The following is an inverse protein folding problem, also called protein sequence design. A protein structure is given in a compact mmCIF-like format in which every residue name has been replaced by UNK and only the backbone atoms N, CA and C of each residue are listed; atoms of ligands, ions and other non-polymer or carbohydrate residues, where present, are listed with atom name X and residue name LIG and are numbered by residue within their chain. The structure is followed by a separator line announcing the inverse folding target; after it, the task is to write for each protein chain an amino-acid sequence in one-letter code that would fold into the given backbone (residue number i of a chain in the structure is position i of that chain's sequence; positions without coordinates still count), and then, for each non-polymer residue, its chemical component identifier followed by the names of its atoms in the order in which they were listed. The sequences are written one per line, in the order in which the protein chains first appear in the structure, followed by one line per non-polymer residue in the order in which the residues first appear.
data_IF_147506541972
#
_entry.id   IF_147506541972
#
_cell.length_a   1.000
_cell.length_b   1.000
_cell.length_c   1.000
_cell.angle_alpha   90.00
_cell.angle_beta   90.00
_cell.angle_gamma   90.00
#
_symmetry.space_group_name_H-M   'P 1'
#
loop_
_entity.id
_entity.type
_entity.pdbx_description
1 polymer ?
#
# COMPACT_ATOMS: atom_id res chain seq x y z
N UNK A 1 14.64 -27.00 6.85
CA UNK A 1 13.71 -26.59 7.23
C UNK A 1 12.35 -27.24 6.97
N UNK A 2 12.01 -27.97 5.93
CA UNK A 2 11.17 -29.11 5.63
C UNK A 2 10.22 -29.91 6.87
N UNK A 3 11.88 -30.63 7.15
CA UNK A 3 11.68 -31.89 7.88
C UNK A 3 11.27 -31.00 9.16
N UNK A 4 11.98 -29.66 9.76
CA UNK A 4 11.46 -29.34 11.12
C UNK A 4 10.30 -28.96 10.92
N UNK A 5 9.60 -28.53 10.08
CA UNK A 5 7.99 -27.96 9.94
C UNK A 5 7.08 -29.25 10.33
N UNK A 6 7.51 -30.73 9.69
CA UNK A 6 7.01 -32.07 9.91
C UNK A 6 6.90 -32.31 11.43
N UNK A 7 7.79 -32.15 11.92
CA UNK A 7 8.29 -32.61 13.35
C UNK A 7 7.53 -31.92 13.72
N UNK A 8 7.37 -30.55 14.36
CA UNK A 8 7.06 -29.62 15.06
C UNK A 8 5.63 -29.29 14.85
N UNK A 9 4.91 -29.82 14.00
CA UNK A 9 3.47 -29.26 13.88
C UNK A 9 3.37 -28.33 12.76
N UNK A 10 4.16 -27.65 12.21
CA UNK A 10 4.39 -26.62 10.80
C UNK A 10 3.42 -26.79 9.75
N UNK A 11 2.69 -26.21 8.87
CA UNK A 11 3.00 -26.43 7.61
C UNK A 11 3.74 -25.66 6.87
N UNK A 12 4.38 -25.20 5.76
CA UNK A 12 4.99 -24.95 5.09
C UNK A 12 3.81 -24.37 4.24
N UNK A 13 3.43 -22.70 4.52
CA UNK A 13 2.34 -21.90 3.54
C UNK A 13 3.03 -21.35 2.17
N UNK A 14 4.81 -21.08 2.23
CA UNK A 14 4.76 -20.55 0.94
C UNK A 14 6.91 -20.57 1.52
N UNK A 15 7.21 -20.59 0.35
CA UNK A 15 8.66 -20.67 -0.09
C UNK A 15 9.22 -19.66 -0.72
N UNK A 16 10.22 -19.10 -0.95
CA UNK A 16 10.74 -17.83 -2.00
C UNK A 16 12.28 -18.31 -2.09
N UNK A 17 12.88 -18.98 -2.80
CA UNK A 17 14.16 -19.40 -3.24
C UNK A 17 14.61 -18.21 -3.52
N UNK A 18 14.73 -17.30 -4.11
CA UNK A 18 15.36 -15.68 -4.49
C UNK A 18 15.76 -15.33 -2.72
N UNK A 19 14.43 -14.58 -2.17
CA UNK A 19 14.73 -14.18 -1.13
C UNK A 19 15.23 -14.98 -0.10
N UNK A 20 15.28 -16.19 -0.22
CA UNK A 20 15.73 -17.54 1.03
C UNK A 20 14.68 -17.56 2.17
N UNK A 21 13.55 -17.33 1.71
CA UNK A 21 12.63 -17.10 3.35
C UNK A 21 11.62 -18.26 2.99
N UNK A 22 11.05 -18.86 4.02
CA UNK A 22 10.31 -20.13 4.14
C UNK A 22 9.11 -19.68 5.34
N UNK A 23 8.00 -19.59 4.52
CA UNK A 23 6.87 -19.20 5.72
C UNK A 23 6.41 -19.87 6.30
N UNK A 24 5.99 -20.38 7.69
CA UNK A 24 5.80 -21.86 8.21
C UNK A 24 4.55 -20.92 9.49
N UNK A 25 3.31 -21.82 9.61
CA UNK A 25 2.16 -21.69 10.28
C UNK A 25 2.47 -23.24 10.39
N UNK A 26 1.44 -22.56 12.28
CA UNK A 26 1.04 -23.74 12.60
C UNK A 26 0.50 -23.07 14.35
N UNK A 27 0.29 -24.47 15.08
CA UNK A 27 -1.06 -24.10 16.69
C UNK A 27 0.16 -22.87 17.16
N UNK A 28 -0.21 -22.14 18.19
CA UNK A 28 0.05 -20.69 19.34
C UNK A 28 1.74 -21.87 19.75
N UNK A 29 1.32 -23.04 20.50
CA UNK A 29 1.84 -23.99 21.10
C UNK A 29 3.23 -24.30 20.88
N UNK A 30 3.19 -24.60 19.85
CA UNK A 30 4.15 -25.71 18.76
C UNK A 30 5.25 -24.13 18.24
N UNK A 31 4.95 -22.89 18.24
CA UNK A 31 5.36 -21.54 17.88
C UNK A 31 6.47 -21.20 19.23
N UNK A 32 5.52 -21.56 20.30
CA UNK A 32 6.04 -21.26 21.75
C UNK A 32 7.23 -22.13 22.00
N UNK A 33 7.19 -23.63 22.17
CA UNK A 33 7.97 -24.68 22.00
C UNK A 33 9.09 -24.59 21.32
N UNK A 34 8.97 -24.53 20.09
CA UNK A 34 10.04 -24.86 19.30
C UNK A 34 10.96 -23.39 19.27
N UNK A 35 10.55 -21.75 19.90
CA UNK A 35 11.49 -20.72 19.81
C UNK A 35 11.61 -20.42 21.40
N UNK A 36 10.97 -21.34 21.98
CA UNK A 36 11.08 -21.12 23.93
C UNK A 36 10.61 -19.86 23.76
N UNK A 37 9.97 -19.06 23.73
CA UNK A 37 8.79 -17.53 23.73
C UNK A 37 7.53 -18.25 24.49
N UNK A 38 7.16 -16.99 25.14
CA UNK A 38 6.36 -17.09 25.59
C UNK A 38 5.35 -15.73 24.41
N UNK A 39 3.98 -15.93 23.85
CA UNK A 39 3.34 -15.22 23.07
C UNK A 39 1.71 -15.02 23.84
N UNK A 40 1.66 -13.46 23.92
CA UNK A 40 0.58 -13.00 24.49
C UNK A 40 -0.08 -11.68 23.94
N UNK A 41 -1.31 -11.87 23.86
CA UNK A 41 -1.75 -10.12 23.51
C UNK A 41 -1.34 -9.09 24.41
N UNK A 42 -1.07 -8.09 23.68
CA UNK A 42 -1.17 -6.90 24.52
C UNK A 42 -2.16 -6.15 24.32
N UNK A 43 -2.23 -4.88 25.22
CA UNK A 43 -3.23 -3.91 24.37
C UNK A 43 -2.43 -2.54 24.42
N UNK A 44 -2.15 -1.52 23.85
CA UNK A 44 -2.06 0.03 24.21
C UNK A 44 -3.20 0.89 23.31
N UNK A 45 -2.67 2.63 23.46
CA UNK A 45 -3.57 3.58 22.89
C UNK A 45 -3.95 2.71 21.55
N UNK A 46 -3.51 2.45 20.44
CA UNK A 46 -3.58 2.75 19.44
C UNK A 46 -4.01 1.27 18.85
N UNK A 47 -4.20 0.28 19.49
CA UNK A 47 -4.94 -1.13 19.03
C UNK A 47 -4.46 -2.60 20.25
N UNK A 48 -4.55 -3.61 19.72
CA UNK A 48 -4.21 -4.90 20.37
C UNK A 48 -2.29 -5.37 19.50
N UNK A 49 -2.16 -6.26 19.99
CA UNK A 49 -0.85 -7.13 19.08
C UNK A 49 -0.35 -8.05 19.71
N UNK A 50 0.40 -9.36 19.12
CA UNK A 50 1.18 -10.51 19.79
C UNK A 50 2.39 -9.96 20.04
N UNK A 51 2.89 -9.56 21.27
CA UNK A 51 3.93 -9.81 21.86
C UNK A 51 4.75 -10.84 22.36
N UNK A 52 6.14 -11.05 22.29
CA UNK A 52 6.76 -12.21 22.71
C UNK A 52 7.57 -11.45 23.85
N UNK A 53 7.40 -12.80 24.87
CA UNK A 53 8.43 -12.09 26.48
C UNK A 53 9.61 -13.54 26.36
N UNK A 54 10.25 -13.44 27.20
CA UNK A 54 11.22 -14.38 27.33
C UNK A 54 12.39 -14.37 26.10
N UNK A 55 13.51 -15.12 26.30
CA UNK A 55 14.42 -15.20 25.50
C UNK A 55 14.32 -15.65 24.33
N UNK A 56 14.73 -15.51 22.83
CA UNK A 56 13.92 -16.35 22.00
C UNK A 56 15.34 -17.41 21.77
N UNK A 57 15.00 -18.46 21.44
CA UNK A 57 15.85 -20.07 21.32
C UNK A 57 15.57 -20.18 19.86
N UNK A 58 16.82 -20.94 19.56
CA UNK A 58 16.94 -21.53 17.66
C UNK A 58 17.45 -22.99 18.03
N UNK A 59 15.94 -23.82 17.77
CA UNK A 59 16.21 -25.32 17.70
C UNK A 59 17.84 -25.72 17.04
N UNK A 60 18.82 -26.89 17.75
CA UNK A 60 19.75 -26.94 17.00
C UNK A 60 19.99 -27.49 15.53
N UNK A 61 18.76 -28.20 15.25
CA UNK A 61 18.60 -28.48 13.67
C UNK A 61 18.23 -26.89 12.67
N UNK A 62 18.29 -25.94 12.81
CA UNK A 62 18.11 -24.62 12.26
C UNK A 62 19.29 -23.92 12.64
N UNK A 63 19.93 -24.07 13.06
CA UNK A 63 21.35 -23.57 13.55
C UNK A 63 22.36 -23.26 12.57
N UNK A 64 23.02 -22.35 12.44
CA UNK A 64 24.01 -21.90 10.85
C UNK A 64 23.04 -21.89 9.70
N UNK A 65 21.74 -22.23 9.49
CA UNK A 65 21.36 -22.48 8.56
C UNK A 65 20.15 -21.23 8.07
N UNK A 66 19.94 -20.08 9.47
CA UNK A 66 18.27 -19.56 9.64
C UNK A 66 19.33 -18.57 9.86
N UNK A 67 19.13 -17.09 9.19
CA UNK A 67 19.32 -16.06 9.54
C UNK A 67 18.95 -14.47 10.43
N UNK A 68 17.50 -15.66 10.72
CA UNK A 68 16.25 -14.84 11.69
C UNK A 68 15.26 -15.34 11.32
N UNK A 69 14.28 -15.33 12.49
CA UNK A 69 12.88 -15.64 12.34
C UNK A 69 12.17 -14.75 12.95
N UNK A 70 11.10 -14.04 11.93
CA UNK A 70 10.32 -13.20 11.85
C UNK A 70 8.42 -13.39 12.18
N UNK A 71 7.96 -12.28 12.64
CA UNK A 71 6.48 -12.50 12.88
C UNK A 71 6.37 -13.29 13.92
N UNK A 72 6.91 -13.58 15.04
CA UNK A 72 6.45 -14.32 16.28
C UNK A 72 6.14 -12.84 16.97
N UNK A 73 6.40 -11.80 16.70
CA UNK A 73 5.48 -10.48 17.60
C UNK A 73 5.01 -9.82 15.85
N UNK A 74 3.47 -9.24 15.93
CA UNK A 74 2.87 -8.58 14.81
C UNK A 74 2.74 -6.96 15.14
N UNK A 75 3.56 -6.62 15.99
CA UNK A 75 3.50 -4.69 15.95
C UNK A 75 3.47 -4.26 14.86
N UNK A 76 3.22 -2.76 14.77
CA UNK A 76 3.61 -2.33 13.77
C UNK A 76 4.80 -1.60 13.64
N UNK A 77 5.56 -2.03 13.41
CA UNK A 77 7.33 -1.54 13.39
C UNK A 77 7.09 -0.42 12.68
N UNK A 78 6.55 0.08 11.54
CA UNK A 78 6.65 1.42 11.09
C UNK A 78 5.31 1.82 10.83
N UNK A 79 5.39 3.31 10.57
CA UNK A 79 4.61 4.54 10.56
C UNK A 79 4.48 4.65 8.97
N UNK A 80 3.71 4.74 8.05
CA UNK A 80 3.75 5.70 7.29
C UNK A 80 3.73 7.20 6.80
N UNK A 81 4.52 7.84 6.33
CA UNK A 81 5.08 8.91 6.10
C UNK A 81 4.64 10.04 5.01
N UNK A 82 3.54 9.33 4.18
CA UNK A 82 3.18 9.90 3.10
C UNK A 82 1.36 10.79 3.76
N UNK A 83 1.69 11.83 3.05
CA UNK A 83 0.46 12.65 3.16
C UNK A 83 -0.89 12.25 2.20
N UNK A 84 -2.19 12.13 2.03
CA UNK A 84 -2.77 11.90 1.07
C UNK A 84 -3.46 13.05 0.76
N UNK A 85 -3.11 13.68 -0.85
CA UNK A 85 -3.53 14.80 -1.43
C UNK A 85 -5.26 14.81 -1.38
N UNK A 86 -5.95 15.71 -0.61
CA UNK A 86 -7.10 16.09 -0.53
C UNK A 86 -7.36 16.65 -2.28
N UNK A 87 -8.57 15.74 -2.73
CA UNK A 87 -9.10 16.19 -4.20
C UNK A 87 -9.73 17.30 -3.63
N UNK A 88 -8.83 19.02 -3.40
CA UNK A 88 -9.91 19.41 -3.87
C UNK A 88 -11.21 19.63 -4.79
N UNK A 89 -12.83 19.18 -4.71
CA UNK A 89 -13.47 19.64 -5.84
C UNK A 89 -13.00 20.75 -6.73
N UNK A 90 -13.24 20.44 -8.00
CA UNK A 90 -13.49 21.52 -9.10
C UNK A 90 -14.69 23.08 -7.78
N UNK A 91 -13.98 23.95 -7.14
CA UNK A 91 -15.04 24.82 -7.01
C UNK A 91 -15.80 25.43 -8.19
N UNK A 92 -16.85 25.59 -8.66
CA UNK A 92 -17.49 25.86 -9.46
C UNK A 92 -17.03 27.44 -10.12
N UNK A 93 -16.48 27.59 -10.42
CA UNK A 93 -15.64 29.03 -11.25
C UNK A 93 -16.78 29.11 -11.90
N UNK A 94 -18.11 29.78 -11.81
CA UNK A 94 -18.47 30.37 -12.70
C UNK A 94 -17.77 31.48 -13.43
N UNK A 95 -17.20 30.63 -15.21
CA UNK A 95 -16.98 31.28 -16.35
C UNK A 95 -18.28 32.52 -16.78
N UNK A 96 -17.57 33.51 -16.48
CA UNK A 96 -18.65 34.65 -17.02
C UNK A 96 -19.40 34.33 -18.46
N UNK A 97 -20.69 34.36 -18.50
CA UNK A 97 -20.70 33.68 -20.19
C UNK A 97 -20.32 34.71 -20.97
N UNK A 98 -19.35 34.10 -22.24
CA UNK A 98 -19.16 34.86 -23.36
C UNK A 98 -19.96 35.36 -23.66
N UNK A 99 -19.84 36.75 -24.06
CA UNK A 99 -20.57 37.71 -24.37
C UNK A 99 -20.22 37.63 -26.13
N UNK A 100 -21.27 37.37 -26.48
CA UNK A 100 -21.54 36.83 -28.03
C UNK A 100 -20.62 38.37 -28.87
N UNK A 101 -20.20 37.91 -29.85
CA UNK A 101 -19.24 38.68 -30.91
C UNK A 101 -20.39 39.71 -30.99
N UNK A 102 -19.95 40.93 -31.40
CA UNK A 102 -20.87 41.95 -32.08
C UNK A 102 -20.79 41.74 -33.62
N UNK A 103 -22.40 41.78 -34.02
CA UNK A 103 -22.64 41.76 -35.69
C UNK A 103 -21.70 42.47 -36.64
N UNK A 104 -21.56 42.07 -37.45
CA UNK A 104 -20.67 42.07 -38.61
C UNK A 104 -21.28 43.27 -39.36
N UNK A 105 -21.21 44.78 -39.83
CA UNK A 105 -22.18 45.50 -40.07
C UNK A 105 -22.10 45.31 -41.86
N UNK A 106 -23.03 44.70 -42.06
CA UNK A 106 -23.47 44.78 -43.55
C UNK A 106 -23.41 45.69 -44.35
N UNK A 107 -22.17 45.35 -45.64
CA UNK A 107 -21.69 46.20 -46.37
C UNK A 107 -23.09 46.74 -47.46
N UNK A 108 -23.38 47.68 -47.05
CA UNK A 108 -24.17 48.45 -48.68
C UNK A 108 -23.90 48.54 -49.79
N UNK A 109 -24.09 47.69 -50.83
CA UNK A 109 -23.81 48.06 -52.36
C UNK A 109 -24.70 49.16 -52.52
N UNK A 110 -23.30 50.27 -52.98
CA UNK A 110 -23.94 51.55 -53.86
C UNK A 110 -24.58 50.98 -55.00
N UNK A 111 -25.70 51.10 -55.57
CA UNK A 111 -25.19 51.21 -57.25
C UNK A 111 -25.14 52.43 -57.82
N UNK A 112 -23.52 52.32 -58.84
CA UNK A 112 -23.41 53.42 -59.56
C UNK A 112 -23.71 53.68 -60.85
N UNK A 113 -24.52 54.46 -60.90
CA UNK A 113 -25.18 55.25 -61.98
C UNK A 113 -23.95 54.92 -63.54
N UNK A 114 -23.90 54.65 -65.10
CA UNK A 114 -23.51 55.24 -65.85
C UNK A 114 -22.60 56.41 -66.15
N UNK A 115 -21.92 56.34 -67.44
CA UNK A 115 -21.60 57.20 -68.19
C UNK A 115 -20.66 56.91 -69.13
N UNK A 116 -20.93 57.15 -70.49
CA UNK A 116 -20.07 58.00 -71.24
C UNK A 116 -18.91 57.27 -71.75
N UNK A 117 -18.80 57.29 -73.45
CA UNK A 117 -17.77 56.90 -74.24
C UNK A 117 -16.82 57.64 -74.57
N UNK A 118 -15.81 57.33 -75.31
CA UNK A 118 -15.62 57.65 -76.93
C UNK A 118 -16.16 56.35 -77.89
#
# INVERSE_FOLDING_TARGET
VRAFAAAHQFTVVGEHAGARTVSLAGPLRAIEEAFGVHLERWTYDNGSYRGRSGPIQLPAELSGIVLGVFGLDNRPQARPHFRRRQRTAPTDREYPPRSSPPPTPSRTIRPGRGRTSP
#
